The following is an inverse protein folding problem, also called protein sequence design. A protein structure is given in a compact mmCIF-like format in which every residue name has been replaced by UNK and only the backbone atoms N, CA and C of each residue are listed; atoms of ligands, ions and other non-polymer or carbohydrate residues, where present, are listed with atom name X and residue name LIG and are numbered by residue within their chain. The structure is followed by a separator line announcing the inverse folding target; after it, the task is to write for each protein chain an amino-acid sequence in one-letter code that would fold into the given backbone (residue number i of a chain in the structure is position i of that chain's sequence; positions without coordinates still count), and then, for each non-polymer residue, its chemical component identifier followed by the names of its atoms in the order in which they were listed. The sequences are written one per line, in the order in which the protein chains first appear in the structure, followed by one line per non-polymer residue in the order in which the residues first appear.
data_IF_622199066203
#
_entry.id   IF_622199066203
#
_cell.length_a   1.000
_cell.length_b   1.000
_cell.length_c   1.000
_cell.angle_alpha   90.00
_cell.angle_beta   90.00
_cell.angle_gamma   90.00
#
_symmetry.space_group_name_H-M   'P 1'
#
loop_
_entity.id
_entity.type
_entity.pdbx_description
1 polymer ?
#
# COMPACT_ATOMS: atom_id res chain seq x y z
N UNK A 1 -2.47 13.23 -0.36
CA UNK A 1 -1.62 12.06 1.11
C UNK A 1 -0.76 12.01 0.83
N UNK A 2 0.04 11.48 2.00
CA UNK A 2 1.70 11.29 1.92
C UNK A 2 1.85 9.77 1.59
N UNK A 3 2.50 8.84 1.00
CA UNK A 3 2.55 7.37 0.87
C UNK A 3 2.80 6.62 2.48
N UNK A 4 3.41 6.98 3.63
CA UNK A 4 2.93 7.00 4.84
C UNK A 4 1.50 6.90 5.05
N UNK A 5 0.78 7.56 5.03
CA UNK A 5 -0.46 7.73 5.19
C UNK A 5 -1.48 7.04 5.13
N UNK A 6 -0.95 6.58 3.64
CA UNK A 6 -1.91 5.55 2.93
C UNK A 6 -1.67 4.12 4.02
N UNK A 7 -0.37 3.91 3.74
CA UNK A 7 -0.09 2.72 4.76
C UNK A 7 -0.61 2.54 6.34
N UNK A 8 -0.67 3.91 7.31
CA UNK A 8 -1.13 4.22 8.72
C UNK A 8 -2.97 3.83 8.05
N UNK A 9 -3.57 3.83 7.36
CA UNK A 9 -5.22 3.53 6.83
C UNK A 9 -5.15 2.16 6.86
N UNK A 10 -4.32 1.62 5.89
CA UNK A 10 -4.48 0.04 5.94
C UNK A 10 -4.24 -0.64 7.15
N UNK A 11 -2.58 -0.20 7.87
CA UNK A 11 -2.44 -1.01 9.22
C UNK A 11 -2.71 0.13 10.81
N UNK A 12 -4.12 0.98 10.73
CA UNK A 12 -4.15 1.77 11.76
C UNK A 12 -3.53 1.16 13.20
N UNK A 13 -3.30 -0.07 13.58
CA UNK A 13 -3.08 -0.94 14.65
C UNK A 13 -1.62 -1.05 14.54
N UNK A 14 -1.42 -0.52 13.84
CA UNK A 14 0.28 -0.43 13.78
C UNK A 14 0.95 0.44 13.03
N UNK A 15 0.21 1.85 13.50
CA UNK A 15 0.76 3.38 12.84
C UNK A 15 1.92 3.78 13.42
N UNK A 16 2.10 3.83 14.79
CA UNK A 16 3.72 3.69 14.74
C UNK A 16 4.88 3.16 14.33
N UNK A 17 4.94 1.46 14.14
CA UNK A 17 5.35 0.96 13.46
C UNK A 17 5.86 1.16 12.07
N UNK A 18 4.61 1.45 11.17
CA UNK A 18 4.84 2.20 9.87
C UNK A 18 5.48 3.32 10.28
N UNK A 19 5.24 4.67 10.65
CA UNK A 19 6.00 5.37 10.47
C UNK A 19 7.50 4.97 10.78
N UNK A 20 7.52 4.54 11.49
CA UNK A 20 9.52 4.20 12.50
C UNK A 20 9.70 3.71 10.49
N UNK A 21 9.20 2.51 10.54
CA UNK A 21 10.30 1.87 9.42
C UNK A 21 9.94 2.82 8.13
N UNK A 22 8.67 3.73 7.65
CA UNK A 22 9.11 4.15 6.59
C UNK A 22 10.46 5.42 6.77
N UNK A 23 10.47 5.53 7.88
CA UNK A 23 11.69 6.84 8.43
C UNK A 23 12.99 5.83 8.43
N UNK A 24 12.94 4.69 8.37
CA UNK A 24 14.76 3.65 8.69
C UNK A 24 14.45 2.85 7.28
N UNK A 25 13.56 2.21 7.20
CA UNK A 25 13.96 1.19 5.80
C UNK A 25 13.40 1.54 4.92
N UNK A 26 14.23 1.67 3.67
CA UNK A 26 14.48 2.34 2.56
C UNK A 26 13.13 1.65 1.57
N UNK A 27 13.17 -0.26 1.67
CA UNK A 27 12.97 -1.09 1.13
C UNK A 27 11.13 -1.02 1.73
N UNK A 28 10.95 -0.61 2.62
CA UNK A 28 9.41 -0.71 3.62
C UNK A 28 9.09 0.82 2.98
N UNK A 29 9.88 1.50 2.53
CA UNK A 29 9.14 2.77 2.56
C UNK A 29 8.94 3.01 0.96
N UNK A 30 9.98 2.40 -0.40
CA UNK A 30 9.38 1.83 -1.35
C UNK A 30 8.06 1.44 -1.89
N UNK A 31 7.91 0.23 -0.75
CA UNK A 31 6.18 -0.66 -0.76
C UNK A 31 5.75 0.60 -0.47
N UNK A 32 5.84 1.28 0.44
CA UNK A 32 4.59 2.47 0.46
C UNK A 32 4.26 3.47 -0.14
N UNK A 33 5.40 3.42 -1.35
CA UNK A 33 5.30 4.71 -2.44
C UNK A 33 4.30 4.20 -3.69
N UNK A 34 5.10 2.73 -3.95
CA UNK A 34 4.25 1.94 -4.57
C UNK A 34 2.71 1.34 -4.31
N UNK A 35 2.53 0.94 -2.83
CA UNK A 35 1.04 1.47 -2.62
C UNK A 35 0.47 2.62 -2.90
N UNK A 36 0.70 3.85 -2.72
CA UNK A 36 0.14 4.73 -3.11
C UNK A 36 -0.37 5.22 -4.20
N UNK A 37 0.80 5.00 -5.31
CA UNK A 37 0.95 4.78 -6.91
C UNK A 37 0.11 4.07 -7.49
N UNK A 38 -0.35 2.52 -6.97
CA UNK A 38 -1.24 1.80 -7.02
C UNK A 38 -2.93 2.11 -7.12
N UNK A 39 -2.87 2.82 -5.45
CA UNK A 39 -4.14 2.83 -5.17
C UNK A 39 -4.90 4.43 -6.09
N UNK A 40 -3.39 5.38 -6.67
CA UNK A 40 -3.85 6.61 -7.49
C UNK A 40 -4.27 6.30 -9.16
N UNK A 41 -3.95 4.95 -9.39
CA UNK A 41 -3.85 4.32 -10.96
C UNK A 41 -5.58 4.17 -10.26
N UNK A 42 -5.52 2.76 -9.54
CA UNK A 42 -7.05 2.41 -9.33
C UNK A 42 -8.45 3.31 -9.42
N UNK A 43 -8.25 3.97 -8.71
CA UNK A 43 -9.06 5.66 -8.28
C UNK A 43 -9.28 6.27 -9.62
N UNK A 44 -7.95 6.28 -10.36
CA UNK A 44 -8.28 6.97 -11.98
C UNK A 44 -9.39 6.18 -12.79
N UNK A 45 -8.75 4.87 -12.69
CA UNK A 45 -9.32 3.81 -13.52
C UNK A 45 -11.21 3.46 -12.46
N UNK A 46 -10.78 3.38 -11.37
CA UNK A 46 -12.65 2.95 -10.94
C UNK A 46 -13.52 4.53 -11.47
N UNK A 47 -13.08 5.71 -11.72
CA UNK A 47 -14.04 6.55 -12.14
C UNK A 47 -14.28 6.86 -13.39
N UNK A 48 -13.60 5.78 -13.78
CA UNK A 48 -13.76 6.03 -15.70
C UNK A 48 -15.77 5.03 -16.06
N UNK A 49 -16.11 5.81 -16.78
CA UNK A 49 -17.73 4.98 -17.62
C UNK A 49 -17.59 3.62 -17.55
N UNK A 50 -16.40 3.42 -18.29
CA UNK A 50 -16.31 2.03 -18.82
C UNK A 50 -15.36 1.04 -17.36
N UNK A 51 -15.35 1.85 -15.82
CA UNK A 51 -14.56 0.89 -15.30
C UNK A 51 -14.88 -0.55 -14.59
N UNK A 52 -16.14 -1.10 -15.19
CA UNK A 52 -17.05 -2.28 -15.05
C UNK A 52 -15.98 -3.13 -15.70
N UNK A 53 -16.08 -3.06 -16.99
CA UNK A 53 -15.05 -4.06 -17.94
C UNK A 53 -13.76 -3.71 -18.23
N UNK A 54 -12.83 -2.89 -17.50
CA UNK A 54 -11.29 -2.74 -17.30
C UNK A 54 -10.63 -4.07 -16.87
N UNK A 55 -9.93 -4.86 -16.94
CA UNK A 55 -9.04 -5.61 -16.63
C UNK A 55 -7.82 -5.22 -16.08
N UNK A 56 -7.98 -3.94 -16.07
CA UNK A 56 -6.77 -3.43 -15.47
C UNK A 56 -7.24 -3.06 -13.34
N UNK A 57 -7.93 -2.99 -13.08
CA UNK A 57 -8.68 -2.70 -12.19
C UNK A 57 -8.67 -4.04 -11.11
N UNK A 58 -8.71 -5.33 -11.96
CA UNK A 58 -8.46 -6.54 -11.24
C UNK A 58 -6.66 -6.53 -11.28
N UNK A 59 -5.99 -6.12 -12.03
CA UNK A 59 -4.65 -6.21 -11.98
C UNK A 59 -4.47 -5.34 -10.86
N UNK A 60 -4.69 -4.43 -10.97
CA UNK A 60 -4.31 -3.31 -9.65
C UNK A 60 -4.52 -4.07 -8.00
N UNK A 61 -6.09 -4.08 -8.25
CA UNK A 61 -6.50 -5.05 -7.20
C UNK A 61 -5.63 -6.18 -6.47
N UNK A 62 -4.87 -6.66 -7.47
CA UNK A 62 -3.60 -8.05 -7.22
C UNK A 62 -2.54 -7.39 -6.40
N UNK A 63 -1.92 -6.69 -7.38
CA UNK A 63 -0.96 -5.55 -6.79
C UNK A 63 -1.20 -5.35 -5.54
N UNK A 64 -2.01 -4.95 -5.31
CA UNK A 64 -2.33 -3.78 -3.73
C UNK A 64 -2.65 -5.15 -3.16
N UNK A 65 -3.03 -6.61 -2.88
CA UNK A 65 -2.95 -7.52 -2.33
C UNK A 65 -1.23 -7.93 -1.65
N UNK A 66 -0.75 -7.95 -2.98
CA UNK A 66 0.94 -8.20 -3.20
C UNK A 66 1.46 -6.92 -1.58
N UNK A 67 1.48 -5.74 -2.29
CA UNK A 67 2.08 -4.60 -1.69
C UNK A 67 1.56 -4.88 -0.36
N UNK A 68 -0.02 -5.03 -0.01
CA UNK A 68 -0.16 -5.15 1.73
C UNK A 68 0.54 -6.33 2.70
N UNK A 69 0.59 -7.58 1.87
CA UNK A 69 1.72 -8.79 2.48
C UNK A 69 2.99 -8.31 2.57
N UNK A 70 3.51 -7.84 1.55
CA UNK A 70 4.79 -7.28 2.04
C UNK A 70 4.61 -6.47 2.96
N UNK A 71 4.32 -5.40 3.15
CA UNK A 71 4.19 -4.32 4.41
C UNK A 71 3.56 -5.29 5.26
N UNK A 72 2.93 -6.06 5.39
CA UNK A 72 2.55 -6.87 6.89
C UNK A 72 3.85 -7.69 7.44
N UNK A 73 4.84 -8.36 6.10
CA UNK A 73 5.92 -8.97 6.45
C UNK A 73 6.89 -8.38 7.22
N UNK A 74 7.68 -6.94 6.89
CA UNK A 74 7.95 -5.64 7.57
C UNK A 74 7.66 -5.69 8.68
N UNK A 75 6.67 -5.61 9.19
CA UNK A 75 5.65 -4.88 10.24
C UNK A 75 5.80 -6.35 11.27
N UNK A 76 5.51 -7.51 10.81
CA UNK A 76 5.83 -8.66 11.59
C UNK A 76 7.34 -8.80 12.18
N UNK A 77 8.21 -8.38 11.21
CA UNK A 77 9.75 -8.45 11.53
C UNK A 77 9.85 -7.69 12.34
N UNK A 78 9.20 -6.75 12.37
CA UNK A 78 9.98 -5.45 13.29
C UNK A 78 9.44 -5.08 14.83
N UNK A 79 8.11 -5.93 14.73
CA UNK A 79 7.43 -6.05 15.98
C UNK A 79 7.40 -7.40 16.89
N UNK A 80 8.14 -8.24 16.04
CA UNK A 80 8.43 -9.68 16.83
C UNK A 80 9.95 -10.09 16.65
N UNK A 81 10.78 -9.00 16.71
CA UNK A 81 12.56 -9.22 16.91
C UNK A 81 12.50 -8.74 18.63
#
# INVERSE_FOLDING_TARGET
MRAVDHAIERFPDHAEAVRRLYLSDERFRAICEDLSLALSSLHHFERHPDAGRRPEIDDFREVLRELEAEMRSHLNAALGG
#
